data_IF_715872038631
#
_entry.id   IF_715872038631
#
_cell.length_a   1.000
_cell.length_b   1.000
_cell.length_c   1.000
_cell.angle_alpha   90.00
_cell.angle_beta   90.00
_cell.angle_gamma   90.00
#
_symmetry.space_group_name_H-M   'P 1'
#
loop_
_entity.id
_entity.type
_entity.pdbx_description
1 polymer ?
#
# COMPACT_ATOMS: atom_id res chain seq x y z
N UNK A 1 -79.65 13.41 6.52
CA UNK A 1 -78.38 13.22 7.39
C UNK A 1 -77.76 12.09 7.01
N UNK A 2 -77.04 12.51 6.42
CA UNK A 2 -75.38 11.86 6.44
C UNK A 2 -74.43 12.32 5.29
N UNK A 3 -73.42 13.28 5.56
CA UNK A 3 -72.65 13.54 4.84
C UNK A 3 -71.26 14.29 6.01
N UNK A 4 -71.04 13.91 6.73
CA UNK A 4 -69.75 14.18 7.41
C UNK A 4 -68.92 12.61 8.41
N UNK A 5 -68.46 12.16 7.37
CA UNK A 5 -67.44 11.11 8.15
C UNK A 5 -66.53 10.47 6.77
N UNK A 6 -65.94 11.58 6.07
CA UNK A 6 -65.24 10.88 4.98
C UNK A 6 -63.75 11.52 4.45
N UNK A 7 -63.45 12.58 5.66
CA UNK A 7 -62.26 13.34 5.43
C UNK A 7 -61.54 12.99 6.73
N UNK A 8 -61.53 12.00 7.66
CA UNK A 8 -60.24 11.86 8.52
C UNK A 8 -59.21 11.12 8.44
N UNK A 9 -59.41 10.00 6.92
CA UNK A 9 -58.74 8.71 6.94
C UNK A 9 -57.12 9.22 6.02
N UNK A 10 -57.39 10.22 5.22
CA UNK A 10 -56.66 10.44 4.24
C UNK A 10 -54.92 11.53 5.04
N UNK A 11 -54.92 11.40 6.04
CA UNK A 11 -53.92 12.04 6.95
C UNK A 11 -52.91 11.09 7.59
N UNK A 12 -53.31 10.13 7.70
CA UNK A 12 -52.03 9.13 8.30
C UNK A 12 -51.47 8.35 7.15
N UNK A 13 -51.59 8.23 6.26
CA UNK A 13 -50.72 7.80 5.06
C UNK A 13 -49.33 8.65 4.61
N UNK A 14 -49.24 10.09 5.14
CA UNK A 14 -47.98 10.64 4.70
C UNK A 14 -46.75 10.57 5.41
N UNK A 15 -46.64 10.07 6.91
CA UNK A 15 -45.49 10.34 7.40
C UNK A 15 -44.66 8.85 7.78
N UNK A 16 -44.62 7.92 6.73
CA UNK A 16 -43.30 6.49 6.81
C UNK A 16 -42.92 6.28 5.89
N UNK A 17 -42.63 7.46 5.03
CA UNK A 17 -41.41 7.80 4.14
C UNK A 17 -40.13 8.66 4.13
N UNK A 18 -39.96 9.09 5.31
CA UNK A 18 -38.77 9.80 5.43
C UNK A 18 -37.86 9.47 6.91
N UNK A 19 -37.52 7.79 6.57
CA UNK A 19 -35.94 7.39 7.33
C UNK A 19 -35.10 6.37 7.03
N UNK A 20 -34.63 6.93 5.36
CA UNK A 20 -33.68 6.06 5.11
C UNK A 20 -32.62 7.08 4.68
N UNK A 21 -32.51 7.68 5.22
CA UNK A 21 -30.84 8.38 5.49
C UNK A 21 -29.86 7.46 5.60
N UNK A 22 -29.41 6.56 5.03
CA UNK A 22 -28.74 5.84 4.75
C UNK A 22 -27.52 6.45 4.95
N UNK A 23 -26.98 6.79 6.52
CA UNK A 23 -25.71 7.40 6.84
C UNK A 23 -24.81 6.52 6.06
N UNK A 24 -24.08 6.62 4.70
CA UNK A 24 -22.76 6.36 4.33
C UNK A 24 -21.77 6.72 5.44
N UNK A 25 -21.36 5.50 6.31
CA UNK A 25 -20.50 5.37 6.95
C UNK A 25 -18.95 6.61 5.96
N UNK A 26 -18.77 7.44 5.97
CA UNK A 26 -17.42 7.67 5.24
C UNK A 26 -16.22 7.05 6.11
N UNK A 27 -16.10 5.72 5.81
CA UNK A 27 -14.84 5.15 6.80
C UNK A 27 -13.45 5.74 5.87
N UNK A 28 -13.17 7.33 6.30
CA UNK A 28 -11.75 7.80 5.97
C UNK A 28 -10.44 6.50 6.76
N UNK A 29 -10.18 6.12 6.07
CA UNK A 29 -9.04 5.33 6.71
C UNK A 29 -8.58 5.89 8.08
N UNK A 30 -8.56 5.69 9.49
CA UNK A 30 -8.22 6.36 10.47
C UNK A 30 -7.03 5.92 10.47
N UNK A 31 -6.34 7.05 10.52
CA UNK A 31 -4.47 6.58 10.87
C UNK A 31 -4.51 5.88 12.40
N UNK A 32 -3.78 4.82 12.10
CA UNK A 32 -3.65 3.73 13.73
C UNK A 32 -2.02 4.10 13.69
N UNK A 33 -1.72 4.47 15.00
CA UNK A 33 -0.71 4.47 15.61
C UNK A 33 0.21 3.06 16.19
N UNK A 34 1.96 3.09 15.85
CA UNK A 34 2.14 2.00 15.71
C UNK A 34 1.79 0.86 16.40
N UNK A 35 1.69 1.58 17.90
CA UNK A 35 1.72 0.67 19.50
C UNK A 35 0.28 0.77 19.39
N UNK A 36 -0.61 0.81 18.53
CA UNK A 36 -2.19 0.55 18.34
C UNK A 36 -2.66 -0.63 17.56
N UNK A 37 -1.83 -0.86 16.96
CA UNK A 37 -1.58 -2.02 15.70
C UNK A 37 -1.82 -3.14 16.21
N UNK A 38 -2.93 -3.95 15.84
CA UNK A 38 -2.73 -5.31 16.08
C UNK A 38 -1.97 -6.06 15.25
N UNK A 39 -0.90 -7.16 16.14
CA UNK A 39 0.55 -7.34 15.69
C UNK A 39 -0.38 -8.41 14.57
N UNK A 40 0.31 -8.64 13.27
CA UNK A 40 0.07 -9.61 12.30
C UNK A 40 0.29 -11.04 12.89
N UNK A 41 -0.68 -11.55 13.09
CA UNK A 41 -0.57 -12.64 13.31
C UNK A 41 -0.01 -14.24 12.28
N UNK A 42 0.89 -15.12 12.46
CA UNK A 42 1.39 -15.74 12.14
C UNK A 42 0.56 -16.62 10.82
N UNK A 43 -0.40 -16.40 11.30
CA UNK A 43 -1.88 -16.66 9.79
C UNK A 43 -2.16 -16.10 9.34
N UNK A 44 -1.34 -14.84 8.81
CA UNK A 44 -1.62 -13.72 7.87
C UNK A 44 -0.96 -13.81 6.40
N UNK A 45 -1.69 -14.74 5.68
CA UNK A 45 -1.32 -14.70 4.50
C UNK A 45 -1.20 -13.91 3.29
N UNK A 46 -0.08 -13.94 2.72
CA UNK A 46 0.09 -13.02 1.52
C UNK A 46 -0.72 -13.06 0.76
N UNK A 47 -2.00 -12.10 -0.08
CA UNK A 47 -2.97 -12.90 -1.38
C UNK A 47 -2.01 -13.50 -2.43
N UNK A 48 -2.36 -13.94 -3.44
CA UNK A 48 -1.89 -14.48 -4.16
C UNK A 48 -1.88 -12.94 -5.36
N UNK A 49 -0.50 -13.64 -5.80
CA UNK A 49 -0.09 -12.56 -6.84
C UNK A 49 -0.35 -11.07 -6.03
N UNK A 50 -0.09 -11.17 -4.69
CA UNK A 50 0.35 -9.50 -3.89
C UNK A 50 1.97 -8.94 -4.21
N UNK A 51 2.37 -7.60 -3.83
CA UNK A 51 3.61 -7.21 -3.75
C UNK A 51 3.61 -5.92 -3.05
N UNK A 52 4.58 -5.91 -2.51
CA UNK A 52 4.95 -4.70 -1.83
C UNK A 52 5.38 -3.96 -3.02
N UNK A 53 5.35 -2.47 -2.99
CA UNK A 53 6.04 -1.16 -3.56
C UNK A 53 7.06 -0.54 -2.40
N UNK A 54 8.43 -0.71 -2.51
CA UNK A 54 9.23 0.35 -1.88
C UNK A 54 9.56 1.27 -2.42
N UNK A 55 9.55 2.73 -2.12
CA UNK A 55 9.72 3.86 -3.13
C UNK A 55 10.66 4.45 -2.32
N UNK A 56 12.24 4.70 -2.92
CA UNK A 56 13.31 5.78 -2.62
C UNK A 56 13.63 6.80 -3.70
N UNK A 57 14.38 7.88 -3.34
CA UNK A 57 14.62 8.82 -4.07
C UNK A 57 16.34 8.68 -4.16
N UNK A 58 16.58 9.52 -3.20
CA UNK A 58 17.87 10.06 -3.02
C UNK A 58 18.72 8.98 -1.78
N UNK A 59 20.32 8.53 -2.05
CA UNK A 59 20.79 8.07 -1.20
C UNK A 59 21.95 8.39 -0.50
N UNK A 60 21.94 8.85 0.26
CA UNK A 60 23.49 9.76 0.91
C UNK A 60 23.97 9.32 1.90
N UNK A 61 25.43 9.80 1.63
CA UNK A 61 26.60 9.60 3.17
C UNK A 61 26.20 10.93 4.21
N UNK A 62 26.58 10.48 5.12
CA UNK A 62 26.04 11.77 6.41
C UNK A 62 24.47 11.95 6.94
N UNK A 63 24.40 13.04 6.87
CA UNK A 63 22.94 13.75 7.69
C UNK A 63 22.32 13.59 5.87
N UNK A 64 21.05 12.93 6.24
CA UNK A 64 20.16 13.06 5.26
C UNK A 64 19.57 14.68 4.89
N UNK A 65 19.78 15.19 4.00
CA UNK A 65 19.01 16.92 4.38
C UNK A 65 18.03 16.70 4.17
N UNK A 66 17.56 15.93 2.73
CA UNK A 66 16.12 15.92 2.54
C UNK A 66 14.70 15.03 3.47
N UNK A 67 14.40 15.89 4.00
CA UNK A 67 13.48 14.94 5.22
C UNK A 67 12.70 14.28 5.22
N UNK A 68 12.06 13.95 3.66
CA UNK A 68 11.01 13.19 3.33
C UNK A 68 11.65 12.44 2.05
N UNK A 69 12.75 12.47 1.16
CA UNK A 69 13.21 11.96 0.20
C UNK A 69 14.34 11.28 0.30
N UNK A 70 15.53 11.63 1.49
CA UNK A 70 16.52 10.97 1.26
C UNK A 70 16.81 9.71 1.76
N UNK A 71 17.84 9.06 2.03
CA UNK A 71 18.27 7.99 2.91
C UNK A 71 19.31 7.59 2.90
N UNK A 72 19.62 7.70 4.24
CA UNK A 72 21.79 6.82 3.97
C UNK A 72 21.96 6.28 3.52
N UNK A 73 23.20 5.63 2.70
CA UNK A 73 23.14 4.97 2.05
C UNK A 73 23.17 3.12 3.44
N UNK A 74 24.09 3.25 4.80
CA UNK A 74 23.71 2.54 5.87
C UNK A 74 22.53 2.01 6.02
N UNK A 75 21.68 3.16 5.85
CA UNK A 75 20.75 2.48 6.34
C UNK A 75 19.50 1.85 5.33
N UNK A 76 19.96 2.14 4.52
CA UNK A 76 19.39 1.55 3.39
C UNK A 76 20.03 -0.14 2.99
N UNK A 77 21.43 -0.17 3.21
CA UNK A 77 22.36 -1.65 3.16
C UNK A 77 21.19 -2.39 4.68
N UNK A 78 20.82 -1.58 5.37
CA UNK A 78 20.25 -2.54 6.44
C UNK A 78 19.21 -2.71 5.95
N UNK A 79 18.63 -1.95 5.46
CA UNK A 79 16.63 -2.47 4.85
C UNK A 79 16.90 -3.20 3.99
N UNK A 80 18.28 -3.33 3.12
CA UNK A 80 18.17 -4.57 1.84
C UNK A 80 18.70 -5.95 2.85
N UNK A 81 19.60 -6.20 3.92
CA UNK A 81 19.56 -6.81 4.29
C UNK A 81 18.20 -7.78 5.06
N UNK A 82 17.46 -6.61 5.82
CA UNK A 82 16.43 -7.10 6.76
C UNK A 82 15.60 -7.42 6.19
N UNK A 83 15.21 -7.06 4.44
CA UNK A 83 14.46 -7.36 3.49
C UNK A 83 14.69 -9.11 3.25
N UNK A 84 16.12 -9.24 2.89
CA UNK A 84 16.64 -10.54 2.81
C UNK A 84 16.27 -11.59 3.51
N UNK A 85 16.74 -11.22 5.08
CA UNK A 85 16.82 -11.74 6.52
C UNK A 85 15.30 -12.43 6.61
N UNK A 86 14.18 -11.90 6.38
CA UNK A 86 13.43 -11.61 6.27
C UNK A 86 12.17 -12.56 5.58
N UNK A 87 12.34 -12.87 4.43
CA UNK A 87 12.28 -13.99 2.87
C UNK A 87 11.66 -12.89 2.10
N UNK A 88 11.65 -11.49 2.13
CA UNK A 88 10.96 -10.95 0.93
C UNK A 88 12.13 -11.10 -0.33
N UNK A 89 11.30 -10.85 -1.40
CA UNK A 89 12.01 -11.27 -2.59
C UNK A 89 11.62 -10.42 -3.79
N UNK A 90 12.30 -9.32 -4.22
CA UNK A 90 12.74 -8.44 -5.01
C UNK A 90 12.20 -8.53 -6.10
N UNK A 91 11.29 -8.27 -6.72
CA UNK A 91 10.90 -8.51 -8.40
C UNK A 91 11.11 -7.24 -9.42
N UNK A 92 11.08 -7.44 -10.87
CA UNK A 92 11.20 -6.84 -11.82
C UNK A 92 9.51 -6.38 -12.22
N UNK A 93 9.47 -5.46 -12.70
CA UNK A 93 8.40 -5.11 -13.34
C UNK A 93 7.82 -6.07 -14.94
N UNK A 94 8.53 -6.95 -14.96
CA UNK A 94 8.23 -7.30 -16.19
C UNK A 94 7.71 -9.00 -15.55
N UNK A 95 8.00 -9.21 -14.00
CA UNK A 95 7.88 -10.53 -13.63
C UNK A 95 6.21 -10.34 -13.09
N UNK A 96 5.68 -9.02 -12.87
CA UNK A 96 4.35 -8.37 -12.48
C UNK A 96 3.34 -8.20 -13.63
N UNK A 97 4.30 -8.07 -14.56
CA UNK A 97 3.06 -8.03 -16.30
C UNK A 97 3.04 -9.53 -16.19
N UNK A 98 3.97 -10.44 -16.48
CA UNK A 98 4.05 -11.20 -16.47
C UNK A 98 2.82 -12.49 -15.51
N UNK A 99 3.45 -12.17 -14.27
CA UNK A 99 1.63 -12.58 -13.31
C UNK A 99 0.69 -12.14 -13.49
N UNK A 100 0.32 -10.65 -13.84
CA UNK A 100 -0.65 -10.10 -14.16
C UNK A 100 -1.41 -10.71 -15.55
N UNK A 101 -0.78 -10.98 -16.82
CA UNK A 101 -1.40 -11.53 -17.63
C UNK A 101 -1.57 -13.35 -17.23
N UNK A 102 -1.05 -13.97 -16.28
CA UNK A 102 -1.40 -15.31 -15.78
C UNK A 102 0.00 -16.55 -16.54
N UNK A 103 0.86 -15.57 -16.65
CA UNK A 103 1.94 -16.48 -17.03
C UNK A 103 2.79 -17.00 -16.11
N UNK A 104 2.95 -16.61 -14.88
CA UNK A 104 3.41 -16.83 -13.86
C UNK A 104 2.76 -16.77 -12.60
N UNK A 105 3.35 -17.47 -11.32
CA UNK A 105 2.74 -16.81 -10.23
C UNK A 105 3.56 -15.61 -9.26
N UNK A 106 3.57 -15.17 -8.71
CA UNK A 106 4.83 -13.88 -7.96
C UNK A 106 5.27 -14.75 -6.58
N UNK A 107 6.00 -14.52 -6.36
CA UNK A 107 7.23 -15.60 -4.77
C UNK A 107 6.11 -14.48 -3.88
N UNK A 108 5.91 -15.33 -2.75
CA UNK A 108 5.30 -15.12 -1.10
C UNK A 108 6.38 -13.74 -0.95
N UNK A 109 5.75 -12.82 -0.43
CA UNK A 109 6.65 -11.28 0.10
C UNK A 109 7.43 -10.90 -0.82
N UNK A 110 6.60 -11.26 -2.29
CA UNK A 110 7.18 -10.44 -3.43
C UNK A 110 7.16 -8.71 -3.36
N UNK A 111 8.42 -7.84 -3.36
CA UNK A 111 8.71 -6.44 -2.84
C UNK A 111 9.15 -5.67 -4.31
N UNK A 112 8.71 -5.19 -5.00
CA UNK A 112 9.19 -4.19 -6.18
C UNK A 112 9.87 -2.75 -5.41
N UNK A 113 10.98 -2.88 -5.48
CA UNK A 113 11.96 -1.67 -5.22
C UNK A 113 12.06 -0.76 -6.88
N UNK A 114 11.15 0.75 -6.24
CA UNK A 114 11.87 2.05 -7.14
C UNK A 114 12.75 2.30 -6.61
N UNK A 115 13.49 3.15 -7.65
CA UNK A 115 14.38 4.40 -7.39
C UNK A 115 13.68 5.70 -8.00
N UNK A 116 13.30 6.87 -7.54
CA UNK A 116 12.71 7.74 -8.64
C UNK A 116 14.32 8.92 -8.81
N UNK A 117 13.37 9.93 -9.58
CA UNK A 117 13.72 11.22 -10.24
C UNK A 117 15.40 11.27 -10.57
N UNK A 118 15.77 10.14 -10.89
CA UNK A 118 17.32 9.54 -11.80
C UNK A 118 17.99 10.30 -10.56
N UNK A 119 18.55 10.31 -9.38
CA UNK A 119 19.41 10.92 -8.62
C UNK A 119 20.93 9.78 -9.05
N UNK A 120 21.97 10.66 -9.19
CA UNK A 120 23.23 10.18 -9.50
C UNK A 120 23.71 8.97 -8.57
N UNK A 121 23.01 9.10 -7.10
CA UNK A 121 23.51 8.03 -6.58
C UNK A 121 22.61 6.71 -6.39
N UNK A 122 21.85 6.48 -7.08
CA UNK A 122 21.12 5.43 -7.68
C UNK A 122 22.71 4.68 -8.51
N UNK A 123 23.64 5.40 -9.15
CA UNK A 123 24.56 4.74 -9.71
C UNK A 123 25.69 4.87 -8.86
N UNK A 124 26.36 5.23 -8.23
CA UNK A 124 26.82 5.62 -7.14
C UNK A 124 26.69 4.18 -6.15
N UNK A 125 25.95 4.47 -5.63
CA UNK A 125 25.22 3.42 -4.14
C UNK A 125 24.63 2.62 -4.26
N UNK A 126 23.59 2.78 -4.85
CA UNK A 126 22.13 1.64 -5.11
C UNK A 126 22.26 0.61 -5.97
N UNK A 127 23.14 0.87 -7.08
CA UNK A 127 23.51 -0.47 -8.23
C UNK A 127 24.17 -1.28 -7.74
N UNK A 128 25.38 -0.72 -7.12
CA UNK A 128 26.59 -1.83 -6.39
C UNK A 128 26.12 -2.59 -5.36
N UNK A 129 24.86 -2.19 -5.04
CA UNK A 129 23.97 -3.04 -3.69
C UNK A 129 23.15 -4.16 -4.27
N UNK A 130 22.69 -3.70 -5.39
CA UNK A 130 21.08 -4.29 -6.13
C UNK A 130 22.48 -5.20 -7.00
N UNK A 131 23.44 -5.33 -7.07
CA UNK A 131 23.86 -6.38 -8.20
C UNK A 131 24.72 -7.15 -7.01
N UNK A 132 25.51 -6.53 -5.76
CA UNK A 132 26.21 -8.02 -4.85
C UNK A 132 24.71 -8.67 -4.34
N UNK A 133 23.52 -8.26 -4.26
CA UNK A 133 22.29 -8.88 -3.98
C UNK A 133 21.75 -9.77 -5.35
N UNK A 134 22.04 -9.12 -6.58
CA UNK A 134 21.80 -10.21 -7.54
C UNK A 134 19.82 -9.45 -7.52
N UNK A 135 19.35 -8.37 -7.30
CA UNK A 135 18.11 -7.97 -7.34
C UNK A 135 17.85 -7.20 -8.10
N UNK A 136 16.95 -7.25 -8.60
CA UNK A 136 15.60 -6.31 -9.60
C UNK A 136 15.29 -5.20 -9.02
N UNK A 137 15.36 -3.75 -9.65
CA UNK A 137 14.60 -3.03 -9.50
C UNK A 137 13.92 -1.89 -10.64
N UNK A 138 13.29 -1.08 -10.10
CA UNK A 138 12.87 -0.12 -11.15
C UNK A 138 13.79 1.30 -10.80
N UNK A 139 14.34 2.41 -12.07
CA UNK A 139 14.98 3.54 -11.88
C UNK A 139 14.10 4.26 -13.06
N UNK A 140 13.20 5.02 -12.37
CA UNK A 140 12.49 5.86 -13.33
C UNK A 140 12.99 7.80 -12.83
#
# INVERSE_FOLDING_TARGET
>A
MLKRCLWLSALIAGWLMITACSSAHNTTPRYVPPGERTPLTADHQWPKNSFLVLGYHDVEDGAADQRYLSVRTSALSDQMAWLRDNGYQPISVQQILDAHDGKIVLPEKAVLLTFDDGYSSFYTRVWPLLKAYNWPALWA
#
